data_IF_513507532895
#
_entry.id   IF_513507532895
#
_cell.length_a   1.000
_cell.length_b   1.000
_cell.length_c   1.000
_cell.angle_alpha   90.00
_cell.angle_beta   90.00
_cell.angle_gamma   90.00
#
_symmetry.space_group_name_H-M   'P 1'
#
loop_
_entity.id
_entity.type
_entity.pdbx_description
1 polymer ?
#
# COMPACT_ATOMS: atom_id res chain seq x y z
N UNK A 1 -19.84 10.88 -15.11
CA UNK A 1 -18.76 10.11 -14.89
C UNK A 1 -17.80 10.15 -13.83
N UNK A 2 -18.40 10.38 -11.94
CA UNK A 2 -17.34 10.92 -11.30
C UNK A 2 -15.61 9.84 -11.13
N UNK A 3 -14.78 9.55 -11.86
CA UNK A 3 -13.71 8.88 -11.10
C UNK A 3 -13.86 8.44 -9.63
N UNK A 4 -13.86 7.20 -9.43
CA UNK A 4 -14.72 6.69 -8.59
C UNK A 4 -12.88 6.80 -7.20
N UNK A 5 -11.97 7.75 -7.71
CA UNK A 5 -10.22 8.43 -7.14
C UNK A 5 -10.29 10.03 -6.53
N UNK A 6 -11.99 10.46 -6.99
CA UNK A 6 -11.59 11.42 -6.99
C UNK A 6 -12.29 11.63 -5.01
N UNK A 7 -10.97 12.08 -4.41
CA UNK A 7 -11.18 12.73 -3.28
C UNK A 7 -11.93 13.48 -2.91
N UNK A 8 -12.86 13.02 -1.60
CA UNK A 8 -13.92 14.60 -1.26
C UNK A 8 -12.67 15.79 -0.84
N UNK A 9 -12.94 16.56 -1.47
CA UNK A 9 -12.30 17.96 -0.87
C UNK A 9 -11.90 18.14 0.63
N UNK A 10 -10.60 17.96 0.58
CA UNK A 10 -10.32 17.57 2.11
C UNK A 10 -9.97 16.63 2.94
N UNK A 11 -10.38 15.14 2.48
CA UNK A 11 -9.76 13.99 2.17
C UNK A 11 -8.73 13.31 1.55
N UNK A 12 -7.71 13.19 2.35
CA UNK A 12 -6.30 12.43 1.39
C UNK A 12 -6.60 10.87 0.91
N UNK A 13 -6.57 11.07 -0.56
CA UNK A 13 -6.35 9.70 -1.08
C UNK A 13 -5.86 8.45 -0.42
N UNK A 14 -7.07 7.56 -0.49
CA UNK A 14 -6.23 5.99 0.05
C UNK A 14 -5.61 5.29 -0.89
N UNK A 15 -4.81 5.48 -1.43
CA UNK A 15 -4.20 4.90 -2.48
C UNK A 15 -2.95 4.01 -1.96
N UNK A 16 -3.37 2.67 -2.41
CA UNK A 16 -2.39 1.76 -2.13
C UNK A 16 -1.80 1.08 -3.42
N UNK A 17 -0.52 1.00 -3.51
CA UNK A 17 -0.28 0.66 -5.54
C UNK A 17 0.02 -0.74 -5.58
N UNK A 18 -0.15 -1.62 -4.58
CA UNK A 18 -0.22 -2.98 -4.81
C UNK A 18 -0.08 -3.79 -3.03
N UNK A 19 -0.97 -4.75 -3.34
CA UNK A 19 -1.58 -5.82 -2.29
C UNK A 19 -1.71 -6.97 -2.84
N UNK A 20 -1.11 -7.90 -2.23
CA UNK A 20 -0.74 -9.47 -2.79
C UNK A 20 -1.08 -9.95 -1.87
N UNK A 21 -2.20 -11.04 -1.99
CA UNK A 21 -2.61 -12.14 -1.47
C UNK A 21 -1.62 -13.30 -1.79
N UNK A 22 -0.53 -14.10 -0.72
CA UNK A 22 -0.11 -15.34 -0.97
C UNK A 22 -1.18 -16.28 -0.95
N UNK A 23 -0.50 -17.70 -1.67
CA UNK A 23 -1.96 -18.76 -2.26
C UNK A 23 -2.11 -19.95 -1.12
N UNK A 24 -0.79 -19.30 0.53
CA UNK A 24 -1.18 -19.79 1.60
C UNK A 24 -2.46 -18.97 2.04
N UNK A 25 -2.86 -18.45 2.04
CA UNK A 25 -4.02 -17.35 2.96
C UNK A 25 -3.28 -17.06 4.66
N UNK A 26 -2.14 -17.10 4.37
CA UNK A 26 -1.48 -16.22 5.74
C UNK A 26 -0.80 -15.47 5.54
N UNK A 27 0.26 -15.08 4.57
CA UNK A 27 0.70 -13.97 4.31
C UNK A 27 -0.05 -13.08 3.10
N UNK A 28 0.38 -12.11 3.14
CA UNK A 28 0.43 -10.68 2.37
C UNK A 28 1.27 -10.00 2.15
N UNK A 29 1.84 -9.34 0.58
CA UNK A 29 2.77 -8.54 0.19
C UNK A 29 1.91 -7.00 0.19
N UNK A 30 2.80 -6.08 0.89
CA UNK A 30 2.13 -4.67 0.64
C UNK A 30 2.98 -3.80 0.25
N UNK A 31 3.12 -3.29 -1.33
CA UNK A 31 4.18 -2.38 -1.93
C UNK A 31 3.85 -1.00 -2.25
N UNK A 32 4.92 -0.37 -2.11
CA UNK A 32 4.43 1.12 -2.31
C UNK A 32 5.57 1.01 -3.43
N UNK A 33 4.94 1.53 -4.54
CA UNK A 33 5.82 2.05 -6.27
C UNK A 33 5.89 3.07 -6.09
N UNK A 34 7.10 3.33 -5.94
CA UNK A 34 8.00 5.06 -6.45
C UNK A 34 8.48 5.04 -7.21
N UNK A 35 9.04 6.01 -8.81
CA UNK A 35 9.56 5.83 -9.97
C UNK A 35 10.96 5.95 -9.68
N UNK A 36 11.44 7.31 -8.17
CA UNK A 36 12.49 7.21 -7.44
C UNK A 36 12.26 6.90 -5.95
N UNK A 37 13.03 6.53 -5.33
CA UNK A 37 13.01 5.54 -4.26
C UNK A 37 13.08 6.13 -3.03
N UNK A 38 13.67 7.85 -3.46
CA UNK A 38 14.01 9.07 -2.50
C UNK A 38 12.86 9.69 -2.30
N UNK A 39 11.75 9.62 -3.06
CA UNK A 39 10.19 10.05 -2.78
C UNK A 39 9.45 8.90 -2.30
N UNK A 40 10.32 7.84 -1.46
CA UNK A 40 9.50 7.01 -0.15
C UNK A 40 9.71 8.00 0.98
N UNK A 41 8.27 7.77 1.75
CA UNK A 41 8.26 8.27 3.07
C UNK A 41 7.41 7.47 3.83
N UNK A 42 9.11 6.73 4.78
CA UNK A 42 8.50 5.57 5.56
C UNK A 42 7.11 6.04 6.68
N UNK A 43 7.28 6.94 7.11
CA UNK A 43 6.05 7.37 7.89
C UNK A 43 4.56 7.30 7.50
N UNK A 44 4.34 7.83 6.21
CA UNK A 44 3.09 7.67 5.27
C UNK A 44 3.13 5.92 5.07
N UNK A 45 3.82 5.23 4.84
CA UNK A 45 3.83 4.05 4.10
C UNK A 45 3.58 3.29 5.23
N UNK A 46 3.86 3.06 6.81
CA UNK A 46 3.67 2.45 8.15
C UNK A 46 2.59 3.37 8.16
N UNK A 47 2.02 4.37 8.67
CA UNK A 47 -0.26 4.45 8.44
C UNK A 47 -0.83 3.27 7.72
N UNK A 48 -0.55 3.75 6.11
CA UNK A 48 -0.96 2.79 5.34
C UNK A 48 -1.01 1.11 5.59
N UNK A 49 0.22 0.88 5.76
CA UNK A 49 0.28 -0.77 6.33
C UNK A 49 -0.96 -1.02 7.56
N UNK A 50 -0.44 0.06 8.77
CA UNK A 50 -1.74 -0.13 10.45
C UNK A 50 -3.10 0.00 9.24
N UNK A 51 -3.71 0.51 8.84
CA UNK A 51 -5.06 1.01 8.32
C UNK A 51 -5.09 -0.75 7.39
N UNK A 52 -4.59 -1.03 6.54
CA UNK A 52 -4.50 -2.60 5.83
C UNK A 52 -4.74 -3.78 7.00
N UNK A 53 -3.74 -3.56 7.80
CA UNK A 53 -3.73 -4.93 8.96
C UNK A 53 -4.93 -4.91 9.72
N UNK A 54 -5.38 -3.50 10.50
CA UNK A 54 -6.55 -3.30 10.96
C UNK A 54 -7.66 -3.87 10.12
N UNK A 55 -7.92 -3.55 8.85
CA UNK A 55 -9.06 -3.42 8.33
C UNK A 55 -9.28 -5.04 7.39
N UNK A 56 -8.29 -5.65 6.88
CA UNK A 56 -8.36 -6.53 6.02
C UNK A 56 -7.55 -7.45 6.61
N UNK A 57 -6.21 -7.25 6.81
CA UNK A 57 -5.04 -8.17 6.73
C UNK A 57 -4.67 -8.71 8.13
N UNK A 58 -5.41 -8.25 9.27
CA UNK A 58 -5.22 -8.49 10.65
C UNK A 58 -5.06 -9.97 10.99
N UNK A 59 -5.36 -11.05 10.27
CA UNK A 59 -4.81 -12.71 10.39
C UNK A 59 -3.62 -12.77 9.48
N UNK A 60 -3.20 -11.74 8.34
CA UNK A 60 -2.25 -12.14 7.46
C UNK A 60 -0.64 -11.05 8.02
N UNK A 61 0.14 -12.53 7.98
CA UNK A 61 2.00 -11.70 8.32
C UNK A 61 1.91 -11.16 6.85
N UNK A 62 2.00 -9.36 7.13
CA UNK A 62 2.01 -8.74 6.10
C UNK A 62 3.77 -8.50 6.10
N UNK A 63 4.35 -8.94 4.61
CA UNK A 63 5.51 -8.55 3.69
C UNK A 63 5.26 -6.98 3.52
N UNK A 64 6.67 -6.30 3.84
CA UNK A 64 6.57 -4.64 3.09
C UNK A 64 7.57 -5.06 2.00
N UNK A 65 7.42 -4.16 1.03
CA UNK A 65 8.18 -4.10 -0.31
C UNK A 65 7.82 -2.51 -0.51
N UNK A 66 9.30 -1.97 -0.89
CA UNK A 66 9.27 -0.57 -2.10
C UNK A 66 9.49 -1.30 -3.16
N UNK A 67 9.00 -0.99 -4.49
CA UNK A 67 9.33 -0.94 -5.91
C UNK A 67 9.36 0.03 -6.40
N UNK A 68 10.81 0.23 -7.19
CA UNK A 68 10.93 1.51 -7.77
C UNK A 68 11.72 1.11 -9.45
N UNK A 69 11.78 2.01 -10.08
CA UNK A 69 12.98 1.73 -11.25
C UNK A 69 13.95 0.93 -11.04
N UNK A 70 14.63 0.68 -9.87
CA UNK A 70 15.81 -0.01 -9.82
C UNK A 70 15.64 -1.54 -9.90
N UNK A 71 14.18 -1.87 -9.06
CA UNK A 71 13.42 -3.09 -9.04
C UNK A 71 12.77 -3.89 -10.29
N UNK A 72 12.98 -2.69 -11.71
CA UNK A 72 12.72 -3.63 -13.15
C UNK A 72 13.50 -3.80 -14.05
#
# INVERSE_FOLDING_TARGET
MGSWWQVKKGQEPCEIDIVGIYIDDKSALVAEVKRQRKNFNPDEFNKKIEIIRNKVLSKYKIETKIFSMDDM
#
